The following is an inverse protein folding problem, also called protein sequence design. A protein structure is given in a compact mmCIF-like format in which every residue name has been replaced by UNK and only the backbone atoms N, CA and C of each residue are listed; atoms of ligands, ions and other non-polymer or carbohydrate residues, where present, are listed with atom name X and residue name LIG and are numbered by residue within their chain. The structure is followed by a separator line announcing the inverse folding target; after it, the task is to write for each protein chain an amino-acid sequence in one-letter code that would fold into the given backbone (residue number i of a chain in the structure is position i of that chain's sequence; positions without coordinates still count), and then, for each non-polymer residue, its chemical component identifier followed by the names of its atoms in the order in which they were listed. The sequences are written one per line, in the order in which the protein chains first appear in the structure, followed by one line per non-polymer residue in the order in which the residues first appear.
data_IF_925159872321
#
_entry.id   IF_925159872321
#
_cell.length_a   1.000
_cell.length_b   1.000
_cell.length_c   1.000
_cell.angle_alpha   90.00
_cell.angle_beta   90.00
_cell.angle_gamma   90.00
#
_symmetry.space_group_name_H-M   'P 1'
#
loop_
_entity.id
_entity.type
_entity.pdbx_description
1 polymer ?
#
# COMPACT_ATOMS: atom_id res chain seq x y z
N UNK A 1 17.26 -15.24 8.34
CA UNK A 1 16.51 -16.60 7.73
C UNK A 1 17.10 -16.95 6.80
N UNK A 2 17.09 -18.37 7.03
CA UNK A 2 17.74 -19.07 5.63
C UNK A 2 17.16 -19.41 4.50
N UNK A 3 16.33 -18.49 3.72
CA UNK A 3 15.37 -19.14 3.16
C UNK A 3 15.87 -18.52 1.25
N UNK A 4 15.11 -19.62 0.34
CA UNK A 4 15.34 -19.23 -0.62
C UNK A 4 14.05 -19.10 -1.48
N UNK A 5 12.95 -19.13 -0.72
CA UNK A 5 12.08 -18.94 -1.65
C UNK A 5 10.94 -17.28 -0.54
N UNK A 6 10.66 -16.80 -1.36
CA UNK A 6 9.85 -15.39 -0.46
C UNK A 6 8.07 -15.92 -1.41
N UNK A 7 7.23 -15.97 -0.48
CA UNK A 7 6.10 -15.81 -0.24
C UNK A 7 5.14 -14.62 0.09
N UNK A 8 4.17 -14.30 -0.83
CA UNK A 8 3.19 -13.61 -0.74
C UNK A 8 1.47 -13.54 -1.15
N UNK A 9 1.14 -12.35 -0.08
CA UNK A 9 -0.68 -12.53 -1.09
C UNK A 9 -0.82 -11.23 -1.47
N UNK A 10 -1.97 -11.15 -1.75
CA UNK A 10 -2.53 -9.98 -3.14
C UNK A 10 -3.54 -9.79 -3.83
N UNK A 11 -4.18 -8.94 -4.10
CA UNK A 11 -5.01 -8.83 -5.46
C UNK A 11 -4.56 -8.51 -6.59
N UNK A 12 -4.15 -9.36 -7.74
CA UNK A 12 -4.58 -9.33 -9.31
C UNK A 12 -3.37 -8.42 -9.79
N UNK A 13 -3.72 -7.14 -9.47
CA UNK A 13 -2.59 -5.94 -9.86
C UNK A 13 -1.88 -5.29 -8.52
N UNK A 14 -1.21 -6.03 -7.20
CA UNK A 14 -0.69 -5.65 -6.12
C UNK A 14 0.09 -4.86 -6.59
N UNK A 15 0.64 -3.85 -6.15
CA UNK A 15 2.15 -3.09 -5.78
C UNK A 15 2.79 -3.84 -4.90
N UNK A 16 2.47 -4.36 -3.78
CA UNK A 16 3.34 -5.20 -3.12
C UNK A 16 3.98 -6.87 -3.50
N UNK A 17 2.85 -6.95 -4.33
CA UNK A 17 3.45 -8.51 -5.01
C UNK A 17 4.52 -8.53 -6.32
N UNK A 18 4.00 -7.05 -6.78
CA UNK A 18 5.43 -6.68 -7.62
C UNK A 18 7.16 -6.39 -6.99
N UNK A 19 6.81 -6.28 -5.57
CA UNK A 19 8.07 -5.75 -5.06
C UNK A 19 8.67 -6.55 -4.57
N UNK A 20 7.84 -7.76 -3.93
CA UNK A 20 8.27 -8.97 -3.36
C UNK A 20 8.58 -9.94 -4.79
N UNK A 21 8.36 -10.02 -5.82
CA UNK A 21 8.90 -10.42 -6.88
C UNK A 21 10.19 -9.82 -7.04
N UNK A 22 10.56 -8.61 -7.40
CA UNK A 22 11.51 -7.31 -7.60
C UNK A 22 12.66 -7.65 -6.24
N UNK A 23 12.16 -8.14 -5.30
CA UNK A 23 13.21 -8.16 -3.86
C UNK A 23 13.77 -10.04 -4.26
N UNK A 24 12.82 -10.55 -4.02
CA UNK A 24 13.36 -12.13 -4.81
C UNK A 24 14.39 -12.14 -6.16
N UNK A 25 14.13 -11.52 -7.28
CA UNK A 25 14.76 -12.12 -8.11
C UNK A 25 16.32 -11.02 -7.62
N UNK A 26 16.33 -9.86 -7.57
CA UNK A 26 17.31 -9.31 -7.03
C UNK A 26 18.02 -10.17 -6.36
N UNK A 27 17.48 -10.88 -5.14
CA UNK A 27 18.28 -11.68 -4.34
C UNK A 27 18.69 -13.07 -4.38
N UNK A 28 18.25 -13.36 -6.34
CA UNK A 28 18.58 -14.76 -6.46
C UNK A 28 17.55 -15.98 -5.85
N UNK A 29 16.11 -15.30 -5.34
CA UNK A 29 15.33 -15.88 -4.75
C UNK A 29 14.48 -16.71 -5.36
N UNK A 30 13.72 -17.15 -5.03
CA UNK A 30 12.41 -17.94 -5.87
C UNK A 30 11.27 -17.21 -5.03
N UNK A 31 10.25 -16.75 -5.96
CA UNK A 31 8.49 -16.21 -5.73
C UNK A 31 7.52 -16.96 -5.89
N UNK A 32 7.25 -16.87 -5.07
CA UNK A 32 5.40 -17.30 -5.00
C UNK A 32 4.22 -16.24 -4.73
N UNK A 33 3.25 -15.90 -5.77
CA UNK A 33 2.33 -14.90 -4.81
C UNK A 33 1.22 -15.85 -5.17
N UNK A 34 0.42 -16.12 -4.14
CA UNK A 34 -1.06 -16.30 -3.95
C UNK A 34 -1.52 -14.91 -4.36
N UNK A 35 -2.64 -14.97 -5.35
CA UNK A 35 -3.27 -13.45 -6.08
C UNK A 35 -5.00 -14.05 -5.95
N UNK A 36 -5.24 -12.97 -5.45
CA UNK A 36 -7.15 -13.14 -5.02
C UNK A 36 -7.72 -13.09 -6.80
N UNK A 37 -8.79 -14.05 -6.85
CA UNK A 37 -9.20 -13.41 -8.44
C UNK A 37 -8.63 -14.73 -8.88
N UNK A 38 -9.76 -14.61 -10.09
CA UNK A 38 -9.73 -15.41 -11.45
C UNK A 38 -8.53 -15.41 -12.34
N UNK A 39 -8.07 -16.23 -12.82
CA UNK A 39 -6.96 -16.03 -13.82
C UNK A 39 -7.49 -15.04 -15.29
N UNK A 40 -7.15 -14.13 -15.09
CA UNK A 40 -7.04 -13.23 -16.22
C UNK A 40 -6.73 -13.73 -17.74
N UNK A 41 -7.54 -12.93 -19.05
CA UNK A 41 -7.20 -13.54 -19.67
C UNK A 41 -5.75 -12.60 -20.44
N UNK A 42 -5.58 -11.39 -20.17
CA UNK A 42 -4.73 -10.56 -20.43
C UNK A 42 -3.66 -10.76 -19.28
N UNK A 43 -2.25 -10.79 -19.76
CA UNK A 43 -1.29 -10.27 -18.87
C UNK A 43 -1.05 -8.66 -18.99
N UNK A 44 -1.70 -7.79 -18.02
CA UNK A 44 -1.14 -6.56 -17.81
C UNK A 44 -0.38 -6.25 -16.45
N UNK A 45 0.02 -5.04 -16.78
CA UNK A 45 0.68 -4.06 -15.28
C UNK A 45 0.79 -4.67 -14.40
N UNK A 46 0.93 -4.81 -12.95
CA UNK A 46 1.45 -5.58 -11.91
C UNK A 46 2.15 -6.69 -12.14
N UNK A 47 0.64 -7.55 -12.57
CA UNK A 47 1.11 -9.09 -12.92
C UNK A 47 1.53 -9.59 -14.24
N UNK A 48 1.92 -8.37 -15.35
CA UNK A 48 2.94 -8.80 -15.99
C UNK A 48 4.53 -8.67 -15.42
N UNK A 49 4.63 -7.80 -15.01
CA UNK A 49 5.61 -7.94 -13.70
C UNK A 49 6.35 -8.39 -13.40
N UNK A 50 4.96 -8.76 -12.17
CA UNK A 50 5.51 -10.19 -11.55
C UNK A 50 5.98 -12.02 -12.33
N UNK A 51 4.99 -11.85 -13.62
CA UNK A 51 5.32 -12.64 -14.74
C UNK A 51 7.28 -12.73 -15.03
N UNK A 52 7.48 -11.15 -15.35
CA UNK A 52 9.13 -10.62 -15.66
C UNK A 52 10.00 -10.66 -14.90
N UNK A 53 9.60 -10.89 -13.76
CA UNK A 53 10.34 -10.68 -12.90
C UNK A 53 10.58 -12.54 -12.61
N UNK A 54 10.09 -13.21 -12.84
CA UNK A 54 10.19 -15.10 -12.44
C UNK A 54 9.00 -15.81 -11.44
N UNK A 55 8.41 -14.60 -11.12
CA UNK A 55 7.48 -15.09 -9.84
C UNK A 55 6.19 -16.33 -10.22
N UNK A 56 6.50 -17.34 -9.24
CA UNK A 56 5.37 -18.18 -9.83
C UNK A 56 4.17 -17.23 -9.37
N UNK A 57 2.77 -17.71 -9.76
CA UNK A 57 1.70 -17.03 -9.39
C UNK A 57 0.59 -18.12 -9.70
N UNK A 58 -0.18 -18.55 -8.30
CA UNK A 58 -1.38 -19.20 -8.04
C UNK A 58 -2.53 -18.01 -7.34
N UNK A 59 -3.78 -18.30 -8.45
CA UNK A 59 -4.81 -17.66 -8.17
C UNK A 59 -5.88 -18.74 -7.32
N UNK A 60 -6.14 -17.36 -6.50
CA UNK A 60 -7.00 -18.13 -5.25
C UNK A 60 -8.58 -17.23 -5.36
N UNK A 61 -9.79 -17.65 -5.14
CA UNK A 61 -10.97 -17.08 -5.08
C UNK A 61 -10.93 -16.15 -4.11
N UNK A 62 -12.32 -15.30 -4.22
CA UNK A 62 -12.23 -14.23 -3.25
C UNK A 62 -12.74 -14.76 -2.06
N UNK A 63 -13.23 -16.06 -2.32
CA UNK A 63 -13.53 -16.61 -0.72
C UNK A 63 -12.55 -17.56 0.18
N UNK A 64 -11.65 -18.07 -0.81
CA UNK A 64 -10.42 -18.28 -0.59
C UNK A 64 -9.36 -17.12 0.96
N UNK A 65 -9.51 -16.06 0.41
CA UNK A 65 -8.72 -14.93 0.35
C UNK A 65 -9.73 -14.73 1.92
N UNK A 66 -10.81 -14.93 2.33
CA UNK A 66 -11.62 -14.39 3.87
C UNK A 66 -10.58 -15.42 4.93
N UNK A 67 -10.20 -16.29 4.64
CA UNK A 67 -8.77 -16.77 5.39
C UNK A 67 -7.42 -17.07 4.94
N UNK A 68 -6.85 -16.33 5.03
CA UNK A 68 -5.32 -16.19 4.67
C UNK A 68 -4.87 -16.87 5.20
N UNK A 69 -4.72 -17.46 6.29
CA UNK A 69 -4.26 -18.43 7.16
C UNK A 69 -4.45 -19.73 6.00
N UNK A 70 -4.74 -19.89 5.76
CA UNK A 70 -5.34 -21.78 5.42
C UNK A 70 -4.50 -21.55 3.60
N UNK A 71 -4.49 -20.52 3.13
CA UNK A 71 -4.46 -19.82 1.60
C UNK A 71 -2.33 -20.17 1.93
N UNK A 72 -2.02 -19.21 2.98
CA UNK A 72 -0.07 -19.80 3.64
C UNK A 72 0.30 -20.89 4.22
N UNK A 73 -0.70 -21.42 5.16
CA UNK A 73 -0.73 -23.04 5.53
C UNK A 73 -0.09 -23.99 4.39
N UNK A 74 -1.33 -23.93 3.30
CA UNK A 74 -1.23 -24.77 2.09
C UNK A 74 -0.07 -24.57 1.19
N UNK A 75 -0.16 -23.09 0.78
CA UNK A 75 1.16 -22.53 -0.21
C UNK A 75 2.86 -22.91 0.82
N UNK A 76 2.91 -22.72 2.38
CA UNK A 76 3.97 -22.67 2.57
C UNK A 76 4.27 -24.43 2.54
N UNK A 77 3.64 -25.19 3.34
CA UNK A 77 3.65 -26.52 3.20
C UNK A 77 3.83 -27.06 2.32
N UNK A 78 3.28 -26.87 1.09
CA UNK A 78 3.70 -27.41 -0.60
C UNK A 78 4.96 -27.16 -0.56
N UNK A 79 5.69 -25.95 -0.50
CA UNK A 79 7.01 -25.65 -0.79
C UNK A 79 7.59 -26.53 -0.14
N UNK A 80 7.40 -26.48 1.24
CA UNK A 80 8.48 -27.34 2.32
C UNK A 80 8.68 -28.46 1.68
N UNK A 81 7.40 -28.88 1.54
CA UNK A 81 7.67 -30.61 0.69
C UNK A 81 8.12 -31.11 -0.51
N UNK A 82 8.45 -30.19 -1.24
CA UNK A 82 9.11 -30.00 -2.07
C UNK A 82 10.63 -29.28 -1.43
N UNK A 83 10.76 -29.40 -0.89
CA UNK A 83 12.50 -29.17 -0.35
C UNK A 83 12.73 -27.24 0.11
N UNK A 84 11.97 -26.92 -1.03
CA UNK A 84 12.21 -25.19 -0.70
C UNK A 84 12.13 -24.76 0.91
N UNK A 85 12.62 -23.51 1.33
CA UNK A 85 12.53 -23.03 2.36
C UNK A 85 11.62 -21.33 2.42
N UNK A 86 10.36 -21.58 2.51
CA UNK A 86 10.01 -20.57 2.16
C UNK A 86 9.71 -19.69 3.10
N UNK A 87 9.61 -18.03 3.07
CA UNK A 87 9.37 -17.02 3.96
C UNK A 87 8.07 -16.22 3.46
N UNK A 88 7.11 -16.58 4.60
CA UNK A 88 5.73 -15.33 4.18
C UNK A 88 6.06 -14.15 4.33
N UNK A 89 5.88 -13.49 3.57
CA UNK A 89 5.37 -12.24 3.46
C UNK A 89 3.66 -11.73 3.81
N UNK A 90 3.70 -11.12 4.71
CA UNK A 90 1.80 -10.69 4.69
C UNK A 90 1.31 -9.84 4.20
N UNK A 91 0.30 -9.98 3.59
CA UNK A 91 -0.41 -8.93 2.53
C UNK A 91 0.10 -7.77 2.72
N UNK A 92 0.39 -6.73 1.64
CA UNK A 92 1.04 -5.49 1.89
C UNK A 92 2.63 -5.36 2.53
N UNK A 93 3.18 -6.57 3.29
CA UNK A 93 4.57 -6.17 3.75
C UNK A 93 4.13 -5.79 5.22
N UNK A 94 2.57 -5.60 5.50
CA UNK A 94 1.92 -4.95 7.05
C UNK A 94 2.30 -5.82 8.50
N UNK A 95 3.63 -5.48 8.60
CA UNK A 95 4.02 -5.69 9.70
C UNK A 95 5.02 -5.09 10.48
N UNK A 96 5.46 -5.45 11.09
CA UNK A 96 6.44 -3.95 12.15
C UNK A 96 7.71 -4.27 11.43
N UNK A 97 8.78 -5.50 10.60
CA UNK A 97 10.07 -5.42 10.25
C UNK A 97 9.54 -4.33 8.42
N UNK A 98 7.96 -4.78 7.90
CA UNK A 98 8.03 -3.97 6.61
C UNK A 98 7.94 -2.19 7.09
N UNK A 99 7.17 -1.97 8.33
CA UNK A 99 7.19 -0.78 8.46
C UNK A 99 8.44 -0.08 8.43
N UNK A 100 9.65 -0.71 9.02
CA UNK A 100 10.97 -0.40 9.25
C UNK A 100 11.15 0.87 7.94
N UNK A 101 11.11 0.14 6.55
CA UNK A 101 11.31 1.26 5.82
C UNK A 101 10.69 2.37 5.66
N UNK A 102 9.40 2.52 5.98
CA UNK A 102 8.67 4.13 6.01
C UNK A 102 9.71 4.85 7.61
N UNK A 103 9.80 4.02 8.23
CA UNK A 103 10.45 4.78 9.57
C UNK A 103 12.00 5.53 8.78
N UNK A 104 12.63 4.86 8.07
CA UNK A 104 13.57 5.40 7.49
C UNK A 104 13.04 6.29 6.06
N UNK A 105 12.40 6.57 5.71
CA UNK A 105 11.52 7.26 4.60
C UNK A 105 11.12 8.67 5.48
N UNK A 106 11.06 8.38 6.63
CA UNK A 106 10.75 9.86 7.40
C UNK A 106 11.87 10.04 8.07
N UNK A 107 12.74 9.41 8.27
CA UNK A 107 14.35 10.33 8.67
C UNK A 107 15.07 11.01 7.59
N UNK A 108 14.77 10.23 6.09
CA UNK A 108 14.78 10.76 4.86
C UNK A 108 14.31 12.47 4.77
N UNK A 109 12.91 12.55 4.65
CA UNK A 109 12.05 13.63 4.98
C UNK A 109 12.35 14.45 5.76
N UNK A 110 12.79 14.42 6.99
CA UNK A 110 12.95 14.84 8.50
C UNK A 110 14.67 15.65 8.00
N UNK A 111 15.12 15.59 7.39
CA UNK A 111 16.64 16.04 6.73
C UNK A 111 16.39 17.50 6.27
N UNK A 112 15.03 17.37 5.41
CA UNK A 112 14.99 18.57 4.42
C UNK A 112 14.77 19.80 5.04
N UNK A 113 15.38 20.89 4.53
CA UNK A 113 15.48 21.97 4.94
C UNK A 113 14.26 23.05 5.41
N UNK A 114 12.63 22.27 5.29
CA UNK A 114 11.46 22.65 5.55
C UNK A 114 10.94 21.84 6.38
N UNK A 115 10.26 22.49 7.41
CA UNK A 115 9.57 21.31 8.38
C UNK A 115 8.04 21.78 8.04
N UNK A 116 7.16 20.11 7.92
CA UNK A 116 6.04 19.80 7.16
C UNK A 116 5.25 19.87 8.56
N UNK A 117 3.75 20.39 8.32
CA UNK A 117 3.09 20.99 9.48
C UNK A 117 1.90 20.20 9.08
N UNK A 118 1.47 19.40 7.35
CA UNK A 118 0.50 18.10 7.13
C UNK A 118 1.54 16.99 6.52
N UNK A 119 0.95 15.78 7.18
CA UNK A 119 1.86 14.23 6.51
C UNK A 119 0.62 13.66 5.89
N UNK A 120 0.34 13.42 4.09
CA UNK A 120 -0.69 12.78 3.84
C UNK A 120 -0.15 11.49 3.20
N UNK A 121 -1.07 10.10 3.90
CA UNK A 121 -0.59 8.65 3.10
C UNK A 121 -1.88 8.07 2.67
N UNK A 122 -1.14 6.96 1.97
CA UNK A 122 -2.50 6.66 1.72
C UNK A 122 -2.46 5.12 2.32
N UNK A 123 -3.93 4.38 2.77
CA UNK A 123 -4.19 3.32 4.04
C UNK A 123 -4.76 2.26 3.70
N UNK A 124 -4.10 1.85 2.81
CA UNK A 124 -4.91 0.40 2.49
C UNK A 124 -4.54 -1.05 3.34
N UNK A 125 -3.04 -1.35 4.18
CA UNK A 125 -3.14 -2.34 4.50
C UNK A 125 -2.28 -2.04 5.94
N UNK A 126 -2.46 -0.82 6.47
CA UNK A 126 -1.13 -0.30 7.75
C UNK A 126 0.02 -0.44 8.15
N UNK A 127 0.49 -0.82 7.25
CA UNK A 127 2.05 -1.26 7.42
C UNK A 127 2.75 0.01 7.23
N UNK A 128 2.47 0.93 5.61
CA UNK A 128 3.22 2.39 5.30
C UNK A 128 2.68 3.38 6.83
N UNK A 129 1.18 3.26 7.51
CA UNK A 129 0.78 4.36 8.21
C UNK A 129 1.33 4.04 9.42
N UNK A 130 1.92 2.57 10.03
CA UNK A 130 2.24 3.03 11.14
C UNK A 130 3.68 2.73 11.02
N UNK A 131 4.28 3.20 9.96
CA UNK A 131 5.95 3.30 9.95
C UNK A 131 5.95 4.99 9.75
N UNK A 132 5.46 5.01 8.86
CA UNK A 132 5.28 6.51 9.15
C UNK A 132 4.72 7.27 10.76
N UNK A 133 3.95 6.82 10.79
CA UNK A 133 3.84 7.10 12.83
C UNK A 133 5.15 7.02 13.39
N UNK A 134 5.67 6.23 13.32
CA UNK A 134 6.84 5.48 14.25
C UNK A 134 7.65 6.59 13.51
N UNK A 135 7.89 6.82 12.54
CA UNK A 135 8.79 7.70 12.17
C UNK A 135 9.00 8.57 12.29
N UNK A 136 8.00 9.31 12.67
CA UNK A 136 7.93 11.01 13.23
C UNK A 136 7.60 11.02 14.17
N UNK A 137 7.92 9.87 15.04
CA UNK A 137 8.19 10.21 16.27
C UNK A 137 9.77 9.84 16.48
N UNK A 138 10.22 8.94 15.73
CA UNK A 138 11.88 8.59 16.05
C UNK A 138 12.60 9.93 15.58
N UNK A 139 12.57 10.57 14.68
CA UNK A 139 12.60 11.72 13.91
C UNK A 139 12.44 12.74 14.54
N UNK A 140 11.72 12.82 15.92
CA UNK A 140 11.41 14.18 16.41
C UNK A 140 10.47 15.32 15.87
N UNK A 141 9.93 14.91 15.31
CA UNK A 141 8.60 15.37 13.78
C UNK A 141 7.70 15.36 14.16
N UNK A 142 6.66 16.57 14.42
CA UNK A 142 5.36 16.37 14.85
C UNK A 142 4.10 16.81 13.27
N UNK A 143 4.35 16.43 12.46
CA UNK A 143 3.32 16.96 11.28
C UNK A 143 2.03 16.20 12.37
N UNK A 144 0.94 17.11 11.55
CA UNK A 144 -0.62 16.31 11.55
C UNK A 144 -0.42 15.41 10.60
N UNK A 145 -0.58 13.91 11.12
CA UNK A 145 -0.29 12.99 9.83
C UNK A 145 -1.92 12.54 9.30
N UNK A 146 -1.95 12.17 8.57
CA UNK A 146 -3.13 11.76 8.28
C UNK A 146 -3.09 10.65 7.25
N UNK A 147 -4.22 9.74 7.46
CA UNK A 147 -3.89 8.27 6.73
C UNK A 147 -5.19 8.33 6.15
N UNK A 148 -5.25 8.77 4.43
CA UNK A 148 -6.46 8.29 4.18
C UNK A 148 -7.20 6.85 3.74
N UNK A 149 -8.07 6.78 4.23
CA UNK A 149 -8.52 4.78 3.54
C UNK A 149 -8.92 4.69 2.53
N UNK A 150 -7.68 3.52 1.69
CA UNK A 150 -8.79 3.25 0.51
C UNK A 150 -9.61 1.96 0.33
N UNK A 151 -10.08 1.46 1.15
CA UNK A 151 -10.72 0.26 1.40
C UNK A 151 -10.89 0.62 2.88
N UNK A 152 -11.58 -0.55 3.32
CA UNK A 152 -12.37 -0.56 5.05
C UNK A 152 -12.22 0.86 5.56
N UNK A 153 -12.67 0.81 6.83
CA UNK A 153 -13.71 1.85 7.73
C UNK A 153 -11.97 1.90 8.37
N UNK A 154 -12.44 3.13 9.70
CA UNK A 154 -11.40 3.56 10.84
C UNK A 154 -10.78 2.61 11.57
N UNK A 155 -11.90 1.73 11.89
CA UNK A 155 -12.48 0.67 12.83
C UNK A 155 -11.66 -0.43 12.57
N UNK A 156 -11.14 -1.18 11.34
CA UNK A 156 -10.56 -2.27 10.86
C UNK A 156 -9.50 -1.50 10.71
N UNK A 157 -8.89 -0.16 10.13
CA UNK A 157 -7.92 0.38 10.09
C UNK A 157 -6.75 0.16 11.91
N UNK A 158 -7.52 0.72 12.71
CA UNK A 158 -7.20 1.04 14.25
C UNK A 158 -7.10 -0.26 15.02
N UNK A 159 -7.46 -1.56 14.56
CA UNK A 159 -7.23 -2.73 14.87
C UNK A 159 -5.85 -2.98 14.55
N UNK A 160 -5.68 -3.38 13.51
CA UNK A 160 -4.31 -3.48 12.33
C UNK A 160 -3.24 -2.95 12.76
N UNK A 161 -3.27 -1.49 12.70
CA UNK A 161 -2.11 -0.62 13.18
C UNK A 161 -1.72 -1.15 14.48
N UNK A 162 -2.41 -1.48 15.63
CA UNK A 162 -2.57 -1.68 16.99
C UNK A 162 -2.07 -3.28 16.86
N UNK A 163 -2.39 -3.96 15.98
CA UNK A 163 -1.57 -5.54 15.37
C UNK A 163 -0.31 -5.09 15.68
N UNK A 164 0.53 -4.35 14.79
CA UNK A 164 1.77 -4.29 13.97
C UNK A 164 2.57 -3.20 15.28
N UNK A 165 1.87 -2.68 15.73
CA UNK A 165 2.01 -2.06 16.96
C UNK A 165 2.43 -3.15 18.06
N UNK A 166 1.57 -3.70 18.47
CA UNK A 166 2.59 -5.63 19.10
C UNK A 166 3.71 -6.17 18.76
N UNK A 167 3.57 -6.42 17.84
CA UNK A 167 4.44 -6.99 16.94
C UNK A 167 5.92 -6.29 17.03
N UNK A 168 5.47 -4.77 17.29
CA UNK A 168 7.20 -4.11 16.91
C UNK A 168 7.58 -3.87 18.93
N UNK A 169 6.32 -4.17 19.64
CA UNK A 169 6.73 -4.66 21.19
C UNK A 169 7.55 -5.93 21.10
N UNK A 170 6.65 -7.35 20.03
CA UNK A 170 7.05 -8.31 20.67
C UNK A 170 8.49 -8.46 20.01
N UNK A 171 8.88 -8.03 18.99
CA UNK A 171 9.70 -8.27 17.76
C UNK A 171 11.26 -7.33 18.31
N UNK A 172 10.88 -6.04 18.22
CA UNK A 172 11.92 -5.37 18.84
C UNK A 172 12.24 -4.37 19.99
N UNK A 173 11.38 -5.23 21.02
CA UNK A 173 11.22 -4.41 22.77
C UNK A 173 10.45 -2.93 22.51
N UNK A 174 10.18 -2.06 20.99
CA UNK A 174 9.53 -0.90 20.82
C UNK A 174 8.53 -0.54 21.66
N UNK A 175 8.46 -0.15 22.83
CA UNK A 175 7.25 0.68 23.38
C UNK A 175 6.91 1.66 22.18
N UNK A 176 5.77 1.80 21.73
CA UNK A 176 5.23 3.07 20.78
C UNK A 176 4.12 3.20 21.22
N UNK A 177 3.69 4.82 21.35
CA UNK A 177 2.63 5.13 21.60
C UNK A 177 1.87 5.24 20.39
N UNK A 178 -0.15 4.86 20.13
CA UNK A 178 -0.54 4.96 19.10
C UNK A 178 -1.30 6.02 19.68
N UNK A 179 -1.57 6.49 20.33
CA UNK A 179 -2.70 7.13 21.21
C UNK A 179 -2.87 8.05 19.80
N UNK A 180 -4.37 8.65 20.20
CA UNK A 180 -4.41 9.58 18.96
C UNK A 180 -4.79 9.18 17.30
N UNK A 181 -4.45 7.59 16.73
CA UNK A 181 -4.40 7.35 15.91
C UNK A 181 -5.73 7.23 15.08
N UNK A 182 -6.94 7.27 15.52
CA UNK A 182 -8.06 6.71 15.49
C UNK A 182 -8.34 8.88 14.34
N UNK A 183 -8.06 9.14 14.82
CA UNK A 183 -8.58 10.75 14.77
C UNK A 183 -7.16 11.44 13.63
N UNK A 184 -6.32 10.58 13.03
CA UNK A 184 -5.32 10.78 11.63
C UNK A 184 -5.71 9.41 11.28
N UNK A 185 -6.78 8.84 11.22
CA UNK A 185 -7.35 8.09 9.64
C UNK A 185 -8.73 8.56 9.06
N UNK A 186 -8.99 9.35 8.20
CA UNK A 186 -9.99 9.58 7.51
C UNK A 186 -10.34 8.31 6.24
N UNK A 187 -11.87 7.82 6.86
CA UNK A 187 -12.24 6.82 5.99
C UNK A 187 -13.51 7.28 5.10
N UNK A 188 -13.58 8.41 4.66
CA UNK A 188 -14.57 9.25 3.78
C UNK A 188 -14.15 9.03 2.02
N UNK A 189 -12.90 8.49 2.21
CA UNK A 189 -12.00 8.78 0.52
C UNK A 189 -12.17 7.15 0.09
N UNK A 190 -12.33 6.44 0.79
CA UNK A 190 -13.12 4.58 0.09
C UNK A 190 -13.81 4.61 -1.27
N UNK A 191 -14.43 5.78 -1.35
CA UNK A 191 -15.27 5.82 -2.71
C UNK A 191 -16.19 4.40 -2.51
N UNK A 192 -16.03 3.84 -3.85
CA UNK A 192 -16.74 2.81 -4.29
C UNK A 192 -16.46 0.93 -4.02
N UNK A 193 -14.89 1.40 -3.87
CA UNK A 193 -14.29 -0.10 -2.66
C UNK A 193 -13.08 0.11 -3.22
N UNK A 194 -12.12 -0.95 -2.90
CA UNK A 194 -10.61 -1.29 -3.24
C UNK A 194 -10.85 -1.39 -4.53
N UNK A 195 -9.70 -0.89 -5.33
CA UNK A 195 -9.76 -0.57 -6.49
C UNK A 195 -10.33 -0.56 -7.90
N UNK A 196 -11.99 0.09 -6.89
CA UNK A 196 -12.68 0.40 -8.10
C UNK A 196 -12.67 2.01 -8.01
N UNK A 197 -13.41 2.55 -9.25
CA UNK A 197 -13.22 4.38 -9.48
C UNK A 197 -14.57 4.58 -9.99
N UNK A 198 -15.15 5.65 -9.45
CA UNK A 198 -16.26 6.50 -10.41
C UNK A 198 -15.53 7.15 -11.42
N UNK A 199 -16.11 7.53 -12.25
CA UNK A 199 -15.38 8.68 -13.67
C UNK A 199 -14.66 9.77 -13.09
N UNK A 200 -15.44 10.61 -12.43
CA UNK A 200 -15.45 11.73 -11.47
C UNK A 200 -13.77 11.46 -10.96
N UNK A 201 -13.55 10.47 -10.25
CA UNK A 201 -12.05 10.24 -9.37
C UNK A 201 -11.05 9.73 -10.98
N UNK A 202 -11.31 9.50 -12.14
CA UNK A 202 -10.62 9.61 -13.08
C UNK A 202 -10.44 10.36 -13.52
N UNK A 203 -11.29 11.01 -13.92
CA UNK A 203 -11.41 12.37 -14.28
C UNK A 203 -10.39 13.64 -13.59
N UNK A 204 -10.62 13.30 -12.28
CA UNK A 204 -9.66 13.94 -11.57
C UNK A 204 -8.19 13.81 -11.50
N UNK A 205 -7.77 12.26 -11.39
CA UNK A 205 -6.76 11.89 -11.86
C UNK A 205 -5.63 12.63 -13.15
N UNK A 206 -6.68 12.25 -14.49
CA UNK A 206 -6.04 13.37 -15.62
C UNK A 206 -6.07 14.66 -15.39
N UNK A 207 -6.96 15.17 -14.69
CA UNK A 207 -6.56 16.72 -14.43
C UNK A 207 -5.44 16.94 -13.46
N UNK A 208 -5.51 16.11 -12.54
CA UNK A 208 -3.89 16.75 -11.80
C UNK A 208 -2.82 16.58 -12.75
N UNK A 209 -2.89 15.03 -13.13
CA UNK A 209 -1.39 14.97 -14.36
C UNK A 209 -1.72 15.90 -15.23
N UNK A 210 -2.79 16.89 -15.76
CA UNK A 210 -2.45 17.58 -16.83
C UNK A 210 -1.83 19.50 -16.58
N UNK A 211 -2.11 19.66 -14.82
CA UNK A 211 -1.99 20.63 -14.26
C UNK A 211 -0.77 20.44 -14.00
N UNK A 212 0.21 19.44 -13.06
CA UNK A 212 0.74 19.24 -12.20
C UNK A 212 2.13 18.62 -12.72
N UNK A 213 1.92 17.85 -13.84
CA UNK A 213 2.16 16.75 -14.33
C UNK A 213 2.88 15.01 -13.38
N UNK A 214 1.35 15.14 -11.89
CA UNK A 214 1.59 14.36 -11.08
C UNK A 214 0.97 13.39 -11.55
N UNK A 215 1.65 12.18 -11.84
CA UNK A 215 0.87 10.72 -12.42
C UNK A 215 0.54 10.25 -11.12
N UNK A 216 -0.99 10.01 -10.52
CA UNK A 216 -1.16 9.19 -9.56
C UNK A 216 -1.66 7.70 -9.91
N UNK A 217 -1.65 6.58 -8.90
CA UNK A 217 -2.41 5.54 -9.15
C UNK A 217 -3.88 5.35 -9.04
N UNK A 218 -4.60 4.43 -9.43
CA UNK A 218 -6.08 4.94 -9.26
C UNK A 218 -6.64 4.56 -7.65
N UNK A 219 -5.87 3.97 -7.04
CA UNK A 219 -5.83 2.62 -5.76
C UNK A 219 -5.65 3.47 -4.93
N UNK A 220 -4.41 3.71 -4.69
CA UNK A 220 -4.07 4.60 -3.60
C UNK A 220 -3.51 5.61 -3.19
N UNK A 221 -3.06 6.10 -4.49
CA UNK A 221 -2.22 7.44 -4.45
C UNK A 221 -3.48 8.61 -4.89
N UNK A 222 -4.41 8.77 -5.31
CA UNK A 222 -5.35 9.53 -6.10
C UNK A 222 -6.53 9.41 -4.92
N UNK A 223 -6.91 8.45 -4.28
CA UNK A 223 -7.61 8.52 -3.33
C UNK A 223 -7.03 9.28 -2.00
N UNK A 224 -6.50 8.92 -1.99
CA UNK A 224 -4.91 9.89 -0.46
C UNK A 224 -5.04 11.50 -0.85
N UNK A 225 -4.78 11.48 -2.35
CA UNK A 225 -4.39 13.22 -2.98
C UNK A 225 -5.91 13.52 -2.58
N UNK A 226 -7.22 13.51 -2.98
CA UNK A 226 -8.14 13.71 -2.95
C UNK A 226 -8.29 14.20 -1.50
N UNK A 227 -8.32 13.29 -0.74
CA UNK A 227 -8.56 13.60 1.22
C UNK A 227 -7.62 14.82 1.12
N UNK A 228 -6.40 14.52 0.47
CA UNK A 228 -5.74 15.91 0.94
C UNK A 228 -6.21 17.42 0.09
N UNK A 229 -6.71 17.30 -1.15
CA UNK A 229 -7.44 18.19 -1.94
C UNK A 229 -8.83 18.91 -0.90
N UNK A 230 -9.53 17.89 -0.37
CA UNK A 230 -10.79 18.43 0.74
C UNK A 230 -10.26 18.63 1.91
N UNK A 231 -9.34 17.96 2.41
CA UNK A 231 -8.52 18.94 3.48
C UNK A 231 -8.25 20.36 3.35
N UNK A 232 -7.75 21.09 2.56
CA UNK A 232 -7.09 22.28 2.11
C UNK A 232 -8.86 23.37 1.71
N UNK A 233 -9.15 22.58 0.62
CA UNK A 233 -10.97 23.50 0.32
C UNK A 233 -11.54 23.37 1.59
N UNK A 234 -11.89 22.66 2.54
CA UNK A 234 -12.58 22.23 3.67
C UNK A 234 -11.99 23.58 4.70
N UNK A 235 -10.79 23.95 4.39
CA UNK A 235 -9.61 24.77 5.32
C UNK A 235 -9.50 24.38 6.44
N UNK A 236 -9.51 23.25 6.41
CA UNK A 236 -8.49 22.24 7.61
C UNK A 236 -6.98 22.11 7.46
N UNK A 237 -6.28 23.21 6.60
CA UNK A 237 -5.19 23.02 6.13
C UNK A 237 -5.21 24.62 5.82
N UNK A 238 -4.15 25.71 6.78
CA UNK A 238 -4.34 26.95 6.78
C UNK A 238 -3.68 27.39 5.48
N UNK A 239 -3.66 28.66 4.73
CA UNK A 239 -2.92 29.10 3.96
C UNK A 239 -1.21 29.07 4.61
N UNK A 240 -0.47 28.79 4.01
CA UNK A 240 1.10 28.74 4.34
C UNK A 240 1.72 27.70 5.00
N UNK A 241 1.08 26.71 5.38
CA UNK A 241 1.36 25.14 5.63
C UNK A 241 2.24 24.61 5.06
N UNK A 242 2.95 23.93 5.19
CA UNK A 242 4.08 22.91 4.66
C UNK A 242 2.97 21.36 4.24
N UNK A 243 2.91 20.62 3.22
CA UNK A 243 1.90 19.48 3.10
C UNK A 243 3.47 18.23 2.50
N UNK A 244 3.42 17.64 3.59
CA UNK A 244 4.06 16.37 2.66
C UNK A 244 3.20 15.32 2.08
N UNK A 245 2.95 15.29 1.05
CA UNK A 245 2.25 14.12 0.47
C UNK A 245 3.32 12.84 -0.02
N UNK A 246 3.00 11.67 0.61
CA UNK A 246 3.57 10.57 -0.01
C UNK A 246 3.37 9.47 -0.87
N UNK A 247 3.86 9.80 -1.90
CA UNK A 247 3.31 9.11 -2.90
C UNK A 247 4.17 7.80 -3.14
N UNK A 248 3.00 6.81 -3.34
CA UNK A 248 3.78 5.60 -2.96
C UNK A 248 4.33 4.35 -4.16
N UNK A 249 4.10 5.05 -5.50
CA UNK A 249 4.23 4.72 -6.50
C UNK A 249 2.77 4.34 -7.38
N UNK A 250 2.82 3.12 -7.60
CA UNK A 250 1.62 2.20 -7.92
C UNK A 250 1.65 2.32 -9.30
N UNK A 251 2.16 3.27 -10.50
CA UNK A 251 1.58 3.49 -11.90
C UNK A 251 1.29 2.42 -13.13
N UNK A 252 1.79 1.03 -12.60
CA UNK A 252 1.55 -0.23 -13.74
C UNK A 252 -0.59 -0.55 -13.19
N UNK A 253 -0.54 -0.06 -12.21
CA UNK A 253 -1.94 -0.08 -11.62
C UNK A 253 -2.70 0.89 -12.77
N UNK A 254 -2.75 1.54 -13.59
CA UNK A 254 -3.00 2.63 -14.47
C UNK A 254 -3.73 1.42 -15.81
N UNK A 255 -2.66 0.97 -16.15
CA UNK A 255 -2.63 -0.14 -17.02
C UNK A 255 -4.12 -0.70 -17.49
N UNK A 256 -4.40 -1.31 -16.35
CA UNK A 256 -5.30 -2.16 -16.28
C UNK A 256 -6.86 -1.30 -16.34
N UNK A 257 -6.40 0.08 -16.45
CA UNK A 257 -7.51 0.90 -16.19
C UNK A 257 -7.84 1.54 -17.81
N UNK A 258 -7.39 0.77 -18.66
CA UNK A 258 -7.23 1.24 -19.93
C UNK A 258 -8.54 1.34 -20.79
N UNK A 259 -9.83 0.63 -20.53
CA UNK A 259 -10.83 0.83 -21.28
C UNK A 259 -11.67 1.91 -21.09
N UNK A 260 -11.78 2.14 -19.35
CA UNK A 260 -11.83 3.26 -18.95
C UNK A 260 -11.35 5.08 -18.98
N UNK A 261 -10.17 4.66 -19.50
CA UNK A 261 -9.50 5.89 -19.65
C UNK A 261 -9.74 6.05 -21.31
N UNK A 262 -9.89 5.17 -21.97
CA UNK A 262 -10.05 5.29 -23.23
C UNK A 262 -11.47 5.44 -23.75
N UNK A 263 -12.60 5.38 -22.85
CA UNK A 263 -14.11 6.00 -22.92
C UNK A 263 -13.84 7.29 -22.70
N UNK A 264 -13.12 7.75 -21.72
CA UNK A 264 -12.53 9.11 -21.57
C UNK A 264 -12.39 10.16 -22.57
N UNK A 265 -11.28 9.28 -23.31
CA UNK A 265 -10.59 10.32 -24.11
C UNK A 265 -10.70 10.38 -25.71
N UNK A 266 -11.98 9.13 -26.23
CA UNK A 266 -12.63 9.26 -27.41
C UNK A 266 -14.07 10.14 -27.85
N UNK A 267 -14.73 10.35 -25.86
CA UNK A 267 -15.54 10.87 -26.19
C UNK A 267 -15.36 12.44 -26.04
N UNK A 268 -14.59 12.61 -25.65
CA UNK A 268 -13.76 14.14 -25.78
C UNK A 268 -13.56 15.04 -26.81
#
# INVERSE_FOLDING_TARGET
QNADTLVSCGGIQSNHCRAVAWAAARNGLSCMLALRGEKPVEVEGNLLLDRILGADVRFFSVEDFKNIQDIENTVVDELRRNGNRPYWIPMGGSNATGSLGYIQMIREAAAFPVSFDHLYVALGSGGTFAGVWLGCHHAGIQPRIHGIAVCDDRAYFVAEISRIQREFQEVYGMKVDFEGIGQAIDDRHVGVGYALNTPSELEQLVHFASCEGLVLDPVYTLKAFLGMVDHIRSGAVEKGQNLLFVHTGGHPGLFPKHSEFNKMFLFR
#
